data_IF_695461701225
#
_entry.id   IF_695461701225
#
_cell.length_a   1.000
_cell.length_b   1.000
_cell.length_c   1.000
_cell.angle_alpha   90.00
_cell.angle_beta   90.00
_cell.angle_gamma   90.00
#
_symmetry.space_group_name_H-M   'P 1'
#
loop_
_entity.id
_entity.type
_entity.pdbx_description
1 polymer ?
#
# COMPACT_ATOMS: atom_id res chain seq x y z
N UNK A 1 -32.74 -28.41 -7.59
CA UNK A 1 -31.31 -28.95 -7.55
C UNK A 1 -30.49 -28.17 -8.53
N UNK A 2 -30.72 -28.32 -9.85
CA UNK A 2 -29.66 -27.89 -11.24
C UNK A 2 -29.02 -26.52 -11.07
N UNK A 3 -29.88 -25.50 -10.74
CA UNK A 3 -29.32 -24.32 -10.22
C UNK A 3 -28.83 -24.03 -9.54
N UNK A 4 -28.70 -24.68 -8.33
CA UNK A 4 -27.87 -24.74 -7.19
C UNK A 4 -26.64 -25.41 -7.53
N UNK A 5 -26.55 -26.55 -7.93
CA UNK A 5 -25.20 -27.42 -8.66
C UNK A 5 -24.46 -26.14 -9.96
N UNK A 6 -25.47 -25.47 -10.56
CA UNK A 6 -24.70 -24.64 -11.58
C UNK A 6 -23.69 -23.43 -11.02
N UNK A 7 -24.26 -22.97 -9.90
CA UNK A 7 -24.34 -22.46 -9.06
C UNK A 7 -22.48 -22.29 -8.24
N UNK A 8 -22.81 -23.92 -7.74
CA UNK A 8 -21.69 -24.09 -6.67
C UNK A 8 -20.19 -24.56 -8.05
N UNK A 9 -20.88 -25.21 -9.15
CA UNK A 9 -19.58 -25.13 -10.02
C UNK A 9 -18.92 -23.69 -10.52
N UNK A 10 -20.16 -22.98 -10.81
CA UNK A 10 -18.97 -21.53 -11.09
C UNK A 10 -18.33 -21.04 -9.85
N UNK A 11 -18.77 -21.20 -8.63
CA UNK A 11 -17.78 -20.88 -7.74
C UNK A 11 -16.52 -21.16 -7.27
N UNK A 12 -16.72 -22.33 -7.50
CA UNK A 12 -15.54 -23.63 -7.71
C UNK A 12 -14.83 -23.24 -8.42
N UNK A 13 -15.15 -23.11 -9.76
CA UNK A 13 -13.83 -22.55 -10.71
C UNK A 13 -13.64 -21.12 -10.66
N UNK A 14 -14.41 -20.62 -10.42
CA UNK A 14 -13.68 -19.19 -9.67
C UNK A 14 -12.23 -19.46 -8.63
N UNK A 15 -12.63 -20.10 -7.45
CA UNK A 15 -12.07 -19.94 -6.70
C UNK A 15 -10.59 -21.10 -7.00
N UNK A 16 -10.45 -22.38 -8.16
CA UNK A 16 -9.18 -22.92 -8.44
C UNK A 16 -8.39 -21.82 -9.34
N UNK A 17 -9.32 -20.77 -10.19
CA UNK A 17 -8.37 -19.52 -10.74
C UNK A 17 -7.82 -18.48 -10.02
N UNK A 18 -8.61 -17.98 -8.72
CA UNK A 18 -7.36 -17.30 -7.96
C UNK A 18 -6.83 -18.17 -7.15
N UNK A 19 -6.65 -18.97 -6.92
CA UNK A 19 -5.76 -19.69 -6.22
C UNK A 19 -4.55 -20.28 -7.05
N UNK A 20 -4.21 -20.17 -8.59
CA UNK A 20 -3.26 -20.29 -9.64
C UNK A 20 -2.84 -19.24 -10.13
N UNK A 21 -3.24 -17.79 -9.70
CA UNK A 21 -2.82 -16.24 -9.83
C UNK A 21 -2.08 -15.68 -8.51
N UNK A 22 -2.30 -16.50 -7.39
CA UNK A 22 -1.76 -16.43 -6.26
C UNK A 22 -0.14 -16.93 -6.22
N UNK A 23 -0.16 -17.60 -6.57
CA UNK A 23 1.13 -18.67 -7.40
C UNK A 23 1.92 -18.48 -8.36
N UNK A 24 1.21 -17.45 -9.66
CA UNK A 24 1.96 -16.74 -10.47
C UNK A 24 2.77 -15.54 -9.85
N UNK A 25 1.72 -15.09 -9.18
CA UNK A 25 2.36 -13.38 -8.46
C UNK A 25 2.82 -13.47 -7.90
N UNK A 26 3.37 -14.18 -7.18
CA UNK A 26 4.40 -14.86 -6.09
C UNK A 26 6.19 -15.03 -7.14
N UNK A 27 5.16 -16.29 -7.83
CA UNK A 27 6.70 -16.94 -8.43
C UNK A 27 7.17 -15.73 -9.45
N UNK A 28 6.26 -14.88 -9.81
CA UNK A 28 6.84 -13.48 -10.44
C UNK A 28 7.47 -12.35 -10.02
N UNK A 29 6.92 -12.20 -8.49
CA UNK A 29 7.93 -11.61 -7.48
C UNK A 29 9.25 -12.05 -6.74
N UNK A 30 9.20 -13.33 -6.70
CA UNK A 30 10.84 -14.33 -6.35
C UNK A 30 11.96 -14.30 -7.35
N UNK A 31 10.97 -14.54 -8.88
CA UNK A 31 12.38 -14.49 -10.03
C UNK A 31 13.29 -13.47 -9.84
N UNK A 32 14.15 -13.72 -10.68
CA UNK A 32 15.37 -12.77 -10.77
C UNK A 32 15.16 -11.25 -11.48
N UNK A 33 14.07 -11.53 -12.67
CA UNK A 33 13.00 -10.23 -13.00
C UNK A 33 12.15 -9.72 -12.11
N UNK A 34 11.79 -10.20 -10.94
CA UNK A 34 10.84 -9.99 -9.98
C UNK A 34 11.71 -8.70 -9.00
N UNK A 35 13.03 -9.66 -8.55
CA UNK A 35 13.36 -8.77 -7.91
C UNK A 35 13.81 -7.48 -7.92
N UNK A 36 13.80 -6.60 -9.22
CA UNK A 36 13.83 -5.23 -9.54
C UNK A 36 12.74 -4.51 -9.42
N UNK A 37 11.51 -5.68 -10.03
CA UNK A 37 10.54 -4.96 -9.97
C UNK A 37 9.49 -4.91 -7.97
N UNK A 38 10.08 -6.20 -7.42
CA UNK A 38 10.03 -5.98 -6.19
C UNK A 38 10.78 -4.78 -5.45
N UNK A 39 12.44 -4.59 -5.78
CA UNK A 39 12.80 -3.20 -5.23
C UNK A 39 12.27 -2.05 -5.85
N UNK A 40 11.48 -1.88 -6.52
CA UNK A 40 10.71 -1.05 -7.06
C UNK A 40 8.99 -0.93 -6.29
N UNK A 41 8.72 -1.88 -6.58
CA UNK A 41 7.43 -1.39 -4.68
C UNK A 41 7.83 -1.30 -3.75
N UNK A 42 8.96 -2.03 -2.97
CA UNK A 42 9.44 -1.34 -1.64
C UNK A 42 10.18 0.20 -2.00
N UNK A 43 10.64 0.72 -2.90
CA UNK A 43 10.97 2.26 -3.36
C UNK A 43 9.91 2.81 -3.21
N UNK A 44 8.72 2.27 -3.52
CA UNK A 44 7.43 3.19 -4.33
C UNK A 44 6.32 3.57 -2.57
N UNK A 45 6.39 2.14 -2.02
CA UNK A 45 6.04 2.41 -0.52
C UNK A 45 6.90 3.14 0.69
N UNK A 46 8.04 3.00 0.64
CA UNK A 46 8.57 4.14 1.24
C UNK A 46 8.42 5.29 0.60
N UNK A 47 8.29 5.69 -0.30
CA UNK A 47 8.01 7.40 -0.80
C UNK A 47 6.77 7.32 -0.63
N UNK A 48 5.63 6.63 -0.50
CA UNK A 48 4.21 6.91 -0.15
C UNK A 48 3.92 7.15 1.41
N UNK A 49 4.78 6.39 2.49
CA UNK A 49 4.76 6.32 3.46
C UNK A 49 5.62 7.98 4.02
N UNK A 50 6.56 8.22 3.46
CA UNK A 50 7.14 9.69 3.79
C UNK A 50 6.68 11.08 3.40
N UNK A 51 5.50 10.72 2.73
CA UNK A 51 4.25 11.72 2.58
C UNK A 51 3.91 12.62 3.84
N UNK A 52 3.00 11.31 4.69
CA UNK A 52 2.19 12.03 5.80
C UNK A 52 3.48 11.84 7.09
N UNK A 53 4.83 11.75 6.58
CA UNK A 53 5.73 12.00 7.97
C UNK A 53 6.20 13.97 7.44
N UNK A 54 6.67 14.06 6.59
CA UNK A 54 6.61 15.47 6.17
C UNK A 54 5.40 15.87 6.26
N UNK A 55 4.51 15.63 6.27
CA UNK A 55 3.16 16.75 6.37
C UNK A 55 2.98 17.33 7.88
N UNK A 56 2.90 15.94 8.43
CA UNK A 56 2.77 15.85 9.76
C UNK A 56 4.39 16.54 10.40
N UNK A 57 5.19 16.48 10.55
CA UNK A 57 6.39 17.50 10.59
C UNK A 57 6.02 19.04 10.17
N UNK A 58 5.95 18.71 9.22
CA UNK A 58 5.83 20.30 8.50
C UNK A 58 4.73 21.12 9.35
N UNK A 59 3.57 20.60 9.60
CA UNK A 59 2.68 21.29 10.20
C UNK A 59 3.14 21.55 11.79
N UNK A 60 3.54 20.57 12.33
CA UNK A 60 3.75 20.89 13.92
C UNK A 60 4.85 21.50 14.08
N UNK A 61 6.22 21.86 12.61
CA UNK A 61 7.07 22.73 12.91
C UNK A 61 6.64 24.27 12.70
N UNK A 62 5.22 24.22 11.70
CA UNK A 62 4.68 25.24 11.42
C UNK A 62 4.11 26.07 12.76
N UNK A 63 3.10 25.40 13.40
CA UNK A 63 2.11 25.41 14.67
C UNK A 63 3.59 25.87 15.99
N UNK A 64 4.75 25.62 16.06
CA UNK A 64 5.78 25.96 16.61
C UNK A 64 6.30 27.19 16.57
N UNK A 65 6.71 27.08 15.38
CA UNK A 65 7.11 28.51 14.61
C UNK A 65 6.11 29.68 15.06
N UNK A 66 4.76 29.69 14.85
CA UNK A 66 3.41 30.44 15.10
C UNK A 66 3.63 31.00 16.84
N UNK A 67 3.20 29.42 17.20
CA UNK A 67 3.28 30.00 18.50
C UNK A 67 4.64 30.53 19.62
N UNK A 68 5.77 30.21 18.95
CA UNK A 68 7.14 30.88 19.99
C UNK A 68 7.37 32.19 19.49
N UNK A 69 7.15 32.68 17.77
CA UNK A 69 6.94 33.72 17.78
C UNK A 69 6.19 34.80 18.61
N UNK A 70 5.15 34.24 18.47
CA UNK A 70 3.86 35.12 19.60
C UNK A 70 4.43 35.29 20.59
N UNK A 71 5.38 34.02 21.37
CA UNK A 71 5.38 34.43 22.83
C UNK A 71 6.64 35.70 22.89
N UNK A 72 7.36 36.06 21.46
CA UNK A 72 8.13 37.33 21.86
C UNK A 72 7.68 38.59 21.20
N UNK A 73 6.56 38.90 20.89
CA UNK A 73 5.06 39.97 19.89
C UNK A 73 4.99 40.69 21.94
N UNK A 74 4.73 40.14 22.69
CA UNK A 74 4.08 40.53 23.78
C UNK A 74 4.71 41.35 24.92
N UNK A 75 5.38 41.99 24.97
CA UNK A 75 6.35 42.75 25.78
C UNK A 75 5.86 44.17 24.90
#
# INVERSE_FOLDING_TARGET
MKRKIFFFLITFFIFLQTNAQCAMCRAVLESEEGQETAKGINDGIVYLMAIPYILVGGLGFLIYKKFNKSKKTTH
#
